data_IF_758236285061
#
_entry.id   IF_758236285061
#
_cell.length_a   1.000
_cell.length_b   1.000
_cell.length_c   1.000
_cell.angle_alpha   90.00
_cell.angle_beta   90.00
_cell.angle_gamma   90.00
#
_symmetry.space_group_name_H-M   'P 1'
#
loop_
_entity.id
_entity.type
_entity.pdbx_description
1 polymer ?
#
# COMPACT_ATOMS: atom_id res chain seq x y z
N UNK A 1 4.94 8.36 17.49
CA UNK A 1 5.26 9.32 17.04
C UNK A 1 6.19 9.32 15.59
N UNK A 2 5.23 9.67 14.36
CA UNK A 2 6.61 9.51 13.37
C UNK A 2 7.22 10.76 13.69
N UNK A 3 8.46 10.74 13.77
CA UNK A 3 9.65 11.89 13.77
C UNK A 3 10.11 12.30 12.48
N UNK A 4 10.02 13.75 12.30
CA UNK A 4 10.72 14.34 10.83
C UNK A 4 12.12 14.09 10.33
N UNK A 5 12.75 13.18 10.84
CA UNK A 5 13.92 12.74 10.80
C UNK A 5 14.01 11.62 9.94
N UNK A 6 12.96 10.95 9.26
CA UNK A 6 12.86 9.89 8.47
C UNK A 6 12.69 10.57 6.87
N UNK A 7 13.50 9.92 5.76
CA UNK A 7 12.94 9.96 4.18
C UNK A 7 11.94 8.34 3.89
N UNK A 8 11.70 7.47 4.54
CA UNK A 8 11.00 6.39 4.76
C UNK A 8 10.38 5.68 5.60
N UNK A 9 8.82 5.24 5.31
CA UNK A 9 8.24 4.74 6.40
C UNK A 9 7.69 3.12 5.88
N UNK A 10 7.87 2.75 6.01
CA UNK A 10 7.60 0.95 5.94
C UNK A 10 6.11 0.94 6.18
N UNK A 11 5.41 1.33 5.02
CA UNK A 11 3.76 0.91 5.27
C UNK A 11 3.50 -0.31 5.07
N UNK A 12 3.59 -1.31 5.49
CA UNK A 12 3.02 -2.84 5.15
C UNK A 12 2.22 -2.81 6.01
N UNK A 13 0.96 -3.59 5.19
CA UNK A 13 -0.17 -4.17 5.32
C UNK A 13 -0.05 -5.66 5.91
N UNK A 14 -0.77 -5.87 7.27
CA UNK A 14 -1.07 -7.05 8.17
C UNK A 14 -1.08 -8.32 6.73
N UNK A 15 -2.31 -8.09 6.13
CA UNK A 15 -2.53 -8.90 4.82
C UNK A 15 -2.69 -8.34 3.33
N UNK A 16 -2.93 -8.79 2.83
CA UNK A 16 -2.89 -7.98 1.02
C UNK A 16 -3.82 -8.40 0.63
N UNK A 17 -4.67 -7.73 0.76
CA UNK A 17 -6.01 -7.64 -0.14
C UNK A 17 -6.41 -6.18 -0.72
N UNK A 18 -7.37 -6.46 -1.44
CA UNK A 18 -7.76 -5.54 -2.52
C UNK A 18 -8.75 -4.47 -1.58
N UNK A 19 -8.55 -3.34 -2.13
CA UNK A 19 -9.43 -2.45 -1.36
C UNK A 19 -8.57 -1.96 0.31
N UNK A 20 -7.94 -3.01 0.71
CA UNK A 20 -7.45 -2.60 2.22
C UNK A 20 -6.56 -1.86 2.40
N UNK A 21 -6.37 -0.92 2.65
CA UNK A 21 -5.37 0.14 2.87
C UNK A 21 -5.69 1.25 4.07
N UNK A 22 -5.09 1.58 5.40
CA UNK A 22 -5.06 1.69 6.33
C UNK A 22 -4.21 2.99 6.55
N UNK A 23 -3.92 3.50 8.06
CA UNK A 23 -3.43 4.52 8.61
C UNK A 23 -2.15 4.74 8.27
N UNK A 24 -1.82 3.54 7.96
CA UNK A 24 -0.08 3.06 7.88
C UNK A 24 0.46 3.74 6.42
N UNK A 25 -0.63 3.83 5.51
CA UNK A 25 -0.48 4.94 4.11
C UNK A 25 -0.49 6.15 4.36
N UNK A 26 -1.47 6.48 4.94
CA UNK A 26 -1.42 8.28 4.68
C UNK A 26 -1.06 9.01 6.22
N UNK A 27 -0.56 8.49 7.13
CA UNK A 27 0.06 9.08 8.30
C UNK A 27 1.62 9.19 7.93
N UNK A 28 2.50 8.98 7.38
CA UNK A 28 3.99 9.73 6.85
C UNK A 28 3.62 10.04 5.56
N UNK A 29 2.42 10.60 4.78
CA UNK A 29 2.15 11.22 3.77
C UNK A 29 1.90 12.76 4.60
N UNK A 30 1.31 12.98 5.69
CA UNK A 30 1.18 14.19 6.44
C UNK A 30 2.44 14.50 7.29
N UNK A 31 3.40 13.65 7.31
CA UNK A 31 4.23 13.92 7.83
C UNK A 31 5.75 14.17 7.35
N UNK A 32 5.90 14.37 5.60
CA UNK A 32 6.59 14.48 4.77
C UNK A 32 7.32 13.67 4.81
N UNK A 33 7.16 12.34 4.84
CA UNK A 33 7.74 11.12 4.61
C UNK A 33 7.42 10.09 3.28
N UNK A 34 8.19 9.41 2.68
CA UNK A 34 7.44 8.67 1.55
C UNK A 34 7.21 7.68 2.03
N UNK A 35 5.90 6.77 1.54
CA UNK A 35 5.57 5.38 2.44
C UNK A 35 6.25 4.69 1.28
N UNK A 36 6.90 3.41 2.14
CA UNK A 36 6.94 2.42 1.47
C UNK A 36 5.93 1.27 1.30
N UNK A 37 5.08 1.04 1.23
CA UNK A 37 4.05 0.19 0.71
C UNK A 37 4.21 -0.92 0.66
N UNK A 38 3.35 -1.89 1.05
CA UNK A 38 3.16 -3.36 0.66
C UNK A 38 2.06 -4.00 1.32
N UNK A 39 1.14 -3.98 0.48
CA UNK A 39 -0.58 -4.38 0.76
C UNK A 39 -0.82 -4.98 -0.50
N UNK A 40 -2.42 -5.21 -0.52
CA UNK A 40 -3.09 -5.93 -1.83
C UNK A 40 -4.14 -4.79 -2.57
N UNK A 41 -4.01 -3.27 -2.43
CA UNK A 41 -4.78 -2.13 -2.75
C UNK A 41 -4.06 -1.84 -3.81
N UNK A 42 -5.08 -0.79 -4.63
CA UNK A 42 -4.54 -0.69 -6.13
C UNK A 42 -4.24 0.97 -5.34
N UNK A 43 -3.70 1.59 -5.13
CA UNK A 43 -2.74 2.29 -4.85
C UNK A 43 -2.78 3.65 -5.73
N UNK A 44 -2.83 3.57 -6.97
CA UNK A 44 -3.00 5.04 -8.07
C UNK A 44 -4.32 5.21 -8.41
N UNK A 45 -5.03 4.60 -7.62
CA UNK A 45 -6.81 4.85 -7.28
C UNK A 45 -6.52 5.96 -6.42
N UNK A 46 -6.04 5.85 -5.56
CA UNK A 46 -5.61 6.79 -4.18
C UNK A 46 -5.19 7.85 -4.17
N UNK A 47 -3.59 8.12 -4.49
CA UNK A 47 -2.51 8.53 -4.34
C UNK A 47 -2.13 9.36 -5.79
N UNK A 48 -1.87 10.21 -5.63
CA UNK A 48 -1.15 11.11 -6.43
C UNK A 48 0.23 10.38 -7.41
N UNK A 49 0.06 10.39 -8.55
CA UNK A 49 1.86 9.39 -9.01
C UNK A 49 2.90 9.38 -8.53
N UNK A 50 3.59 8.65 -8.24
CA UNK A 50 4.61 9.17 -7.88
C UNK A 50 5.14 9.37 -6.56
N UNK A 51 4.05 9.62 -5.82
CA UNK A 51 4.05 9.47 -4.26
C UNK A 51 4.50 8.88 -3.52
N UNK A 52 4.88 7.56 -3.68
CA UNK A 52 4.76 6.18 -2.85
C UNK A 52 5.71 5.28 -3.41
N UNK A 53 6.49 4.33 -2.79
CA UNK A 53 6.53 3.21 -3.39
C UNK A 53 6.60 1.90 -2.68
N UNK A 54 5.84 1.30 -4.37
CA UNK A 54 5.21 -0.19 -4.04
C UNK A 54 6.70 -1.20 -3.90
N UNK A 55 6.87 -1.66 -2.65
CA UNK A 55 8.20 -2.36 -2.48
C UNK A 55 7.50 -3.86 -3.10
N UNK A 56 6.14 -4.01 -3.95
CA UNK A 56 5.92 -5.51 -4.95
C UNK A 56 6.62 -5.38 -5.85
N UNK A 57 7.35 -3.77 -6.28
CA UNK A 57 7.82 -3.86 -7.61
C UNK A 57 9.20 -4.44 -7.95
N UNK A 58 9.38 -4.75 -6.46
CA UNK A 58 11.19 -4.79 -6.04
C UNK A 58 11.70 -6.36 -5.49
N UNK A 59 12.71 -7.04 -6.01
CA UNK A 59 13.03 -7.79 -5.03
C UNK A 59 13.77 -7.04 -3.96
N UNK A 60 13.93 -7.72 -2.66
CA UNK A 60 14.45 -6.51 -1.52
C UNK A 60 15.49 -6.25 -1.46
N UNK A 61 16.31 -6.67 -1.90
CA UNK A 61 17.65 -6.54 -2.19
C UNK A 61 17.33 -5.06 -3.57
N UNK A 62 17.03 -5.56 -3.96
CA UNK A 62 16.73 -3.90 -4.93
C UNK A 62 16.25 -2.95 -4.41
N UNK A 63 15.27 -2.95 -4.02
CA UNK A 63 14.12 -2.10 -3.35
C UNK A 63 15.50 -1.75 -1.82
N UNK A 64 16.12 -2.32 -0.86
CA UNK A 64 16.93 -1.96 -0.14
C UNK A 64 18.25 -0.98 -1.40
N UNK A 65 18.52 -1.12 -2.35
CA UNK A 65 19.52 -0.27 -3.57
C UNK A 65 19.03 0.81 -3.71
N UNK A 66 17.80 1.00 -3.86
CA UNK A 66 16.88 1.74 -4.36
C UNK A 66 16.56 2.79 -3.49
N UNK A 67 16.18 2.59 -1.93
CA UNK A 67 15.97 3.24 -1.41
C UNK A 67 17.25 3.98 -0.40
N UNK A 68 18.43 3.62 -0.34
CA UNK A 68 19.94 4.04 -0.32
C UNK A 68 20.38 4.87 -0.99
N UNK A 69 19.98 4.74 -2.47
CA UNK A 69 20.24 5.69 -3.58
C UNK A 69 18.97 6.71 -3.14
N UNK A 70 18.21 6.82 -3.17
CA UNK A 70 17.07 7.65 -2.94
C UNK A 70 17.75 8.55 -1.31
N UNK A 71 18.01 8.08 -0.78
CA UNK A 71 18.42 9.35 0.42
C UNK A 71 19.87 9.47 0.12
N UNK A 72 20.50 9.15 -0.47
CA UNK A 72 21.84 9.58 -0.72
C UNK A 72 22.02 11.42 -2.31
N UNK A 73 20.85 10.83 -3.27
CA UNK A 73 19.99 11.67 -4.11
C UNK A 73 19.16 12.90 -3.49
N UNK A 74 19.48 14.24 -2.80
CA UNK A 74 17.70 15.08 -2.66
C UNK A 74 17.03 15.44 -3.70
N UNK A 75 17.42 15.44 -4.81
CA UNK A 75 17.01 15.60 -5.87
C UNK A 75 15.89 14.53 -6.74
N UNK A 76 16.42 13.26 -6.86
CA UNK A 76 15.81 12.11 -6.59
C UNK A 76 14.80 12.01 -5.69
N UNK A 77 15.00 12.29 -4.48
CA UNK A 77 14.25 11.82 -3.58
C UNK A 77 12.92 13.27 -3.22
N UNK A 78 13.16 13.98 -3.94
CA UNK A 78 12.40 15.42 -3.56
C UNK A 78 11.19 15.40 -4.84
N UNK A 79 11.37 14.34 -5.82
CA UNK A 79 10.79 13.65 -6.93
C UNK A 79 9.49 13.38 -6.20
N UNK A 80 9.82 12.62 -5.33
CA UNK A 80 8.58 11.81 -5.15
C UNK A 80 7.63 13.31 -3.82
N UNK A 81 8.20 13.88 -3.45
CA UNK A 81 7.28 14.93 -3.28
C UNK A 81 6.23 16.21 -3.99
N UNK A 82 6.74 16.36 -5.22
CA UNK A 82 5.96 16.89 -6.22
C UNK A 82 4.86 17.67 -6.30
N UNK A 83 3.68 16.25 -6.07
CA UNK A 83 2.88 16.24 -5.52
C UNK A 83 2.18 17.39 -4.33
N UNK A 84 2.82 17.27 -3.75
CA UNK A 84 2.62 18.63 -2.55
C UNK A 84 2.31 19.80 -3.15
N UNK A 85 2.69 20.42 -4.58
CA UNK A 85 2.53 21.57 -5.36
C UNK A 85 1.46 22.31 -5.59
N UNK A 86 0.10 20.68 -5.63
CA UNK A 86 -1.12 20.84 -6.00
C UNK A 86 -2.14 19.64 -5.79
N UNK A 87 -1.68 19.35 -4.39
CA UNK A 87 -1.96 18.42 -3.75
C UNK A 87 -2.25 18.70 -2.34
N UNK A 88 -2.98 18.47 -1.11
CA UNK A 88 -2.75 18.55 0.34
C UNK A 88 -3.02 17.21 0.89
N UNK A 89 -2.21 16.37 1.76
CA UNK A 89 -2.36 15.19 2.29
C UNK A 89 -3.50 15.73 3.54
N UNK A 90 -4.53 14.94 3.40
CA UNK A 90 -5.20 15.39 5.08
C UNK A 90 -5.70 14.39 5.43
N UNK A 91 -5.93 13.81 7.02
CA UNK A 91 -7.15 13.16 8.05
C UNK A 91 -8.11 13.08 7.58
N UNK A 92 -9.03 14.22 7.24
CA UNK A 92 -10.40 14.63 7.69
C UNK A 92 -10.75 14.30 5.96
N UNK A 93 -11.31 13.17 6.26
CA UNK A 93 -12.51 12.25 5.53
C UNK A 93 -13.90 13.02 5.50
N UNK A 94 -14.15 13.38 4.83
CA UNK A 94 -15.31 14.53 4.63
C UNK A 94 -16.79 13.09 4.48
N UNK A 95 -16.87 12.87 6.15
CA UNK A 95 -18.46 11.97 6.12
C UNK A 95 -19.57 12.77 5.59
N UNK A 96 -19.20 13.92 5.49
CA UNK A 96 -20.23 14.76 4.91
C UNK A 96 -20.37 13.92 3.26
N UNK A 97 -19.38 13.87 2.44
CA UNK A 97 -19.69 12.99 1.35
C UNK A 97 -19.37 11.88 1.39
N UNK A 98 -19.53 10.58 1.87
CA UNK A 98 -19.72 9.88 2.53
C UNK A 98 -21.28 9.53 2.71
N UNK A 99 -21.83 10.42 3.47
CA UNK A 99 -23.62 10.86 4.07
C UNK A 99 -24.41 10.95 3.05
N UNK A 100 -23.33 12.10 1.70
CA UNK A 100 -24.39 12.00 0.43
C UNK A 100 -24.44 11.18 0.09
N UNK A 101 -23.22 10.59 -0.35
CA UNK A 101 -23.48 9.23 -1.27
C UNK A 101 -24.47 7.97 -0.93
N UNK A 102 -24.04 7.70 0.61
CA UNK A 102 -25.38 6.75 1.38
C UNK A 102 -27.04 7.34 1.25
N UNK A 103 -26.80 8.88 0.62
CA UNK A 103 -28.28 8.95 0.46
C UNK A 103 -28.69 9.60 -1.16
N UNK A 104 -27.42 9.56 -2.06
CA UNK A 104 -27.85 9.80 -3.61
C UNK A 104 -27.73 9.31 -4.39
N UNK A 105 -26.81 7.75 -3.74
CA UNK A 105 -26.20 7.05 -4.92
C UNK A 105 -27.32 5.75 -4.67
N UNK A 106 -27.89 5.61 -6.26
CA UNK A 106 -29.56 4.73 -6.10
C UNK A 106 -28.89 2.87 -6.24
N UNK A 107 -27.13 2.64 -6.55
CA UNK A 107 -26.80 1.40 -7.20
C UNK A 107 -25.97 1.24 -5.71
N UNK A 108 -26.52 0.47 -5.01
CA UNK A 108 -25.91 -0.35 -3.59
C UNK A 108 -25.55 -1.83 -4.33
N UNK A 109 -24.59 -2.20 -3.60
CA UNK A 109 -24.37 -3.49 -3.27
C UNK A 109 -24.75 -3.97 -1.62
N UNK A 110 -25.10 -5.20 -1.69
CA UNK A 110 -25.17 -5.79 -0.19
C UNK A 110 -24.08 -7.14 -0.46
N UNK A 111 -23.19 -7.36 0.84
CA UNK A 111 -22.45 -8.94 1.20
C UNK A 111 -23.25 -9.44 1.93
N UNK A 112 -24.31 -10.41 1.97
CA UNK A 112 -24.64 -11.02 3.15
C UNK A 112 -23.54 -11.90 4.07
N UNK A 113 -22.24 -12.36 3.43
CA UNK A 113 -21.31 -12.59 4.08
C UNK A 113 -19.93 -12.03 3.92
N UNK A 114 -19.69 -11.07 4.59
CA UNK A 114 -18.57 -10.04 4.55
C UNK A 114 -17.04 -10.58 5.04
N UNK A 115 -17.70 -11.86 5.71
CA UNK A 115 -16.48 -12.63 6.09
C UNK A 115 -15.81 -13.84 4.55
N UNK A 116 -17.03 -14.19 4.18
CA UNK A 116 -16.63 -14.98 3.04
C UNK A 116 -16.23 -13.82 1.91
N UNK A 117 -16.79 -12.91 1.42
CA UNK A 117 -16.26 -11.95 0.56
C UNK A 117 -15.47 -11.23 0.81
N UNK A 118 -14.70 -10.94 1.78
CA UNK A 118 -13.66 -10.92 2.15
C UNK A 118 -11.97 -12.09 1.85
N UNK A 119 -12.41 -12.98 2.82
CA UNK A 119 -11.15 -13.69 2.86
C UNK A 119 -11.85 -15.48 1.83
N UNK A 120 -12.89 -15.49 1.52
CA UNK A 120 -13.30 -17.01 0.32
C UNK A 120 -12.82 -16.54 -0.71
N UNK A 121 -12.61 -15.20 -0.89
CA UNK A 121 -13.14 -14.42 -2.68
C UNK A 121 -11.99 -14.51 -3.80
N UNK A 122 -10.60 -14.92 -2.96
CA UNK A 122 -9.17 -14.99 -3.08
C UNK A 122 -8.64 -13.33 -3.27
N UNK A 123 -9.96 -12.58 -2.49
CA UNK A 123 -8.97 -11.07 -2.76
C UNK A 123 -8.11 -10.33 -2.22
N UNK A 124 -7.71 -11.99 -0.81
CA UNK A 124 -6.96 -11.54 0.52
C UNK A 124 -6.07 -12.27 0.67
N UNK A 125 -4.42 -12.20 0.80
CA UNK A 125 -3.54 -13.15 0.91
C UNK A 125 -3.31 -12.94 2.63
N UNK A 126 -3.41 -13.43 3.26
CA UNK A 126 -2.73 -13.47 4.49
C UNK A 126 -1.15 -13.65 4.35
N UNK A 127 -0.84 -12.47 5.44
CA UNK A 127 0.95 -12.65 5.45
C UNK A 127 1.45 -13.89 6.77
N UNK A 128 2.29 -14.58 6.82
CA UNK A 128 1.89 -15.86 7.33
C UNK A 128 3.11 -14.61 8.73
N UNK A 129 2.66 -14.51 10.07
CA UNK A 129 2.79 -14.21 11.16
C UNK A 129 4.62 -14.15 11.21
N UNK A 130 5.40 -15.25 10.52
CA UNK A 130 6.37 -15.81 10.83
C UNK A 130 7.32 -15.50 9.58
N UNK A 131 7.19 -14.45 8.41
CA UNK A 131 7.54 -14.62 7.23
C UNK A 131 9.17 -14.05 7.25
N UNK A 132 9.82 -13.55 8.53
CA UNK A 132 10.96 -13.06 8.21
C UNK A 132 11.90 -14.24 9.68
N UNK A 133 11.33 -15.33 10.02
CA UNK A 133 11.48 -16.07 11.22
C UNK A 133 12.42 -17.16 10.64
N UNK A 134 14.09 -16.81 10.71
CA UNK A 134 15.34 -17.24 10.38
C UNK A 134 14.55 -18.82 10.30
N UNK A 135 14.22 -19.04 11.29
CA UNK A 135 14.01 -20.74 11.29
C UNK A 135 12.95 -21.62 10.69
N UNK A 136 12.07 -20.70 9.94
CA UNK A 136 11.19 -21.47 8.62
C UNK A 136 12.03 -22.08 7.17
N UNK A 137 13.44 -21.99 7.46
CA UNK A 137 14.17 -21.75 6.03
C UNK A 137 14.29 -20.94 5.68
N UNK A 138 15.48 -20.35 4.95
CA UNK A 138 15.59 -19.20 3.88
C UNK A 138 14.89 -18.85 2.96
N UNK A 139 13.78 -18.46 3.12
CA UNK A 139 12.56 -18.28 1.97
C UNK A 139 11.55 -18.32 2.22
N UNK A 140 11.17 -17.87 3.38
CA UNK A 140 9.46 -18.00 3.63
C UNK A 140 8.92 -17.06 2.86
N UNK A 141 9.19 -15.99 3.35
CA UNK A 141 9.47 -14.51 2.58
C UNK A 141 9.01 -14.46 0.70
N UNK A 142 9.87 -15.38 0.42
CA UNK A 142 10.17 -15.66 -1.30
C UNK A 142 8.75 -16.28 -1.87
N UNK A 143 8.61 -17.14 -0.65
CA UNK A 143 7.29 -17.95 -1.32
C UNK A 143 5.69 -16.70 -1.48
N UNK A 144 5.86 -15.47 -0.82
CA UNK A 144 4.73 -14.54 -0.21
C UNK A 144 5.29 -13.51 -1.42
N UNK A 145 6.34 -13.36 -1.68
CA UNK A 145 6.62 -11.95 -2.35
C UNK A 145 6.57 -12.54 -3.86
N UNK A 146 6.84 -13.83 -4.04
CA UNK A 146 6.66 -14.47 -5.74
C UNK A 146 5.32 -14.62 -5.70
N UNK A 147 4.62 -15.78 -4.91
CA UNK A 147 2.80 -15.70 -5.45
C UNK A 147 2.07 -14.69 -5.57
N UNK A 148 2.96 -13.46 -4.57
CA UNK A 148 1.51 -12.08 -4.65
C UNK A 148 2.24 -11.13 -6.02
N UNK A 149 3.74 -11.46 -6.83
CA UNK A 149 3.74 -11.11 -8.36
C UNK A 149 2.77 -12.04 -9.06
N UNK A 150 2.88 -13.69 -8.81
CA UNK A 150 2.40 -14.23 -10.09
C UNK A 150 0.85 -13.66 -10.27
N UNK A 151 0.02 -14.03 -8.96
CA UNK A 151 -1.17 -14.00 -8.77
C UNK A 151 -1.61 -12.76 -9.27
N UNK A 152 -1.34 -11.67 -9.49
CA UNK A 152 -1.95 -10.46 -9.22
C UNK A 152 -1.98 -9.58 -9.74
N UNK A 153 -0.31 -9.69 -10.82
CA UNK A 153 -0.40 -9.06 -11.69
C UNK A 153 -0.39 -9.54 -13.10
N UNK A 154 -0.69 -11.17 -12.88
CA UNK A 154 -1.80 -11.74 -14.34
C UNK A 154 -3.54 -11.49 -13.92
N UNK A 155 -3.83 -11.06 -12.92
CA UNK A 155 -4.80 -10.57 -12.85
C UNK A 155 -5.65 -8.85 -13.42
N UNK A 156 -4.70 -8.60 -13.51
CA UNK A 156 -4.68 -7.38 -14.35
C UNK A 156 -4.23 -7.20 -15.70
N UNK A 157 -3.86 -8.30 -15.86
CA UNK A 157 -4.27 -8.94 -17.57
C UNK A 157 -5.42 -9.09 -18.35
N UNK A 158 -6.24 -9.65 -17.63
CA UNK A 158 -7.80 -9.82 -18.03
C UNK A 158 -8.81 -8.60 -17.52
N UNK A 159 -8.75 -7.82 -17.76
CA UNK A 159 -9.63 -6.31 -17.80
C UNK A 159 -9.28 -5.57 -19.07
#
# INVERSE_FOLDING_TARGET
MLSGNYSFYLSMENNLCVDYITEKLYNPLLHNIVPVVWGGGDYDQFLPPHSYINARHYHPRELARLLTRLHQDPVAYGRYHVWRGYLQASNQGSMCELCHRLHTDTSYSHHTDVSGWRMRSGRCQMAPSNMFNSKLGKGAWRTVISTSYDKLFNASLVR
#
